data_IF_343438202037
#
_entry.id   IF_343438202037
#
_cell.length_a   1.000
_cell.length_b   1.000
_cell.length_c   1.000
_cell.angle_alpha   90.00
_cell.angle_beta   90.00
_cell.angle_gamma   90.00
#
_symmetry.space_group_name_H-M   'P 1'
#
loop_
_entity.id
_entity.type
_entity.pdbx_description
1 polymer ?
#
# COMPACT_ATOMS: atom_id res chain seq x y z
N UNK A 1 -7.32 4.84 17.49
CA UNK A 1 -6.37 5.97 17.99
C UNK A 1 -5.21 5.27 16.31
N UNK A 2 -4.50 6.80 16.15
CA UNK A 2 -3.68 6.88 14.93
C UNK A 2 -2.24 6.20 15.32
N UNK A 3 -1.46 6.00 14.57
CA UNK A 3 -0.23 5.59 14.60
C UNK A 3 0.83 6.56 14.31
N UNK A 4 1.95 6.60 14.61
CA UNK A 4 3.38 7.16 13.93
C UNK A 4 3.89 6.68 13.02
N UNK A 5 3.87 7.12 11.37
CA UNK A 5 4.31 7.37 9.82
C UNK A 5 5.77 7.27 10.12
N UNK A 6 6.46 6.13 9.50
CA UNK A 6 7.82 5.87 9.46
C UNK A 6 8.34 6.57 8.42
N UNK A 7 7.70 6.76 7.05
CA UNK A 7 8.26 6.98 5.90
C UNK A 7 9.45 6.59 5.66
N UNK A 8 10.66 7.30 5.48
CA UNK A 8 12.08 6.69 5.12
C UNK A 8 13.07 6.74 6.20
N UNK A 9 12.42 6.82 7.34
CA UNK A 9 13.60 6.62 8.50
C UNK A 9 14.15 5.41 8.76
N UNK A 10 13.59 4.18 8.75
CA UNK A 10 14.60 3.10 8.62
C UNK A 10 15.98 2.85 7.31
N UNK A 11 15.44 3.93 6.20
CA UNK A 11 16.49 4.28 5.45
C UNK A 11 16.58 2.87 4.58
N UNK A 12 17.38 3.20 3.24
CA UNK A 12 17.43 1.64 2.53
C UNK A 12 17.68 0.31 3.31
N UNK A 13 16.27 -0.39 2.12
CA UNK A 13 17.09 -1.85 2.40
C UNK A 13 17.58 -2.35 1.14
N UNK A 14 18.57 -3.73 1.61
CA UNK A 14 19.59 -4.42 0.89
C UNK A 14 18.55 -4.70 -0.12
N UNK A 15 17.53 -5.20 -0.06
CA UNK A 15 16.10 -5.59 -1.37
C UNK A 15 15.10 -5.57 -0.91
N UNK A 16 14.54 -5.96 -1.96
CA UNK A 16 13.03 -6.77 -1.91
C UNK A 16 12.56 -7.49 0.08
N UNK A 17 11.65 -7.03 0.66
CA UNK A 17 11.05 -7.68 1.70
C UNK A 17 9.86 -8.61 1.69
N UNK A 18 10.26 -10.02 2.18
CA UNK A 18 9.84 -11.09 2.10
C UNK A 18 8.27 -10.74 2.67
N UNK A 19 8.11 -9.87 3.98
CA UNK A 19 6.61 -9.44 4.06
C UNK A 19 5.94 -8.79 2.88
N UNK A 20 6.23 -7.55 2.56
CA UNK A 20 5.80 -6.74 1.61
C UNK A 20 5.63 -7.79 0.26
N UNK A 21 6.59 -8.41 -0.57
CA UNK A 21 6.61 -9.56 -1.49
C UNK A 21 5.14 -10.68 -0.96
N UNK A 22 4.87 -10.79 0.22
CA UNK A 22 3.59 -11.68 0.49
C UNK A 22 2.63 -10.95 0.35
N UNK A 23 2.69 -9.46 1.57
CA UNK A 23 1.47 -8.79 1.39
C UNK A 23 0.57 -8.53 -0.01
N UNK A 24 1.70 -8.47 -1.04
CA UNK A 24 1.30 -7.80 -2.63
C UNK A 24 0.59 -9.35 -2.67
N UNK A 25 0.82 -10.42 -2.92
CA UNK A 25 0.16 -11.80 -3.08
C UNK A 25 -0.64 -11.85 -2.67
N UNK A 26 -1.26 -11.86 -1.46
CA UNK A 26 -2.37 -11.35 -0.55
C UNK A 26 -3.41 -10.30 -1.31
N UNK A 27 -2.98 -9.35 -1.52
CA UNK A 27 -3.61 -8.25 -2.36
C UNK A 27 -4.42 -8.53 -3.49
N UNK A 28 -3.43 -9.18 -4.21
CA UNK A 28 -3.46 -9.74 -5.76
C UNK A 28 -4.74 -10.57 -5.43
N UNK A 29 -4.23 -11.85 -4.52
CA UNK A 29 -5.69 -12.62 -4.64
C UNK A 29 -6.83 -12.14 -3.83
N UNK A 30 -7.01 -10.90 -2.99
CA UNK A 30 -7.86 -10.44 -2.20
C UNK A 30 -8.67 -10.31 -3.28
N UNK A 31 -8.15 -9.14 -4.36
CA UNK A 31 -8.63 -8.80 -5.73
C UNK A 31 -8.91 -9.27 -6.72
N UNK A 32 -8.94 -10.90 -6.50
CA UNK A 32 -8.96 -11.78 -7.78
C UNK A 32 -8.55 -11.57 -8.88
N UNK A 33 -7.03 -10.54 -8.94
CA UNK A 33 -6.25 -10.39 -9.73
C UNK A 33 -6.53 -8.84 -10.51
N UNK A 34 -7.29 -8.62 -9.72
CA UNK A 34 -7.69 -6.89 -10.76
C UNK A 34 -6.27 -6.04 -10.04
N UNK A 35 -5.75 -6.05 -8.93
CA UNK A 35 -4.49 -5.79 -8.64
C UNK A 35 -3.35 -6.17 -8.63
N UNK A 36 -2.02 -5.61 -9.70
CA UNK A 36 -1.19 -6.59 -9.87
C UNK A 36 -0.02 -5.77 -9.52
N UNK A 37 0.80 -6.19 -9.55
CA UNK A 37 2.41 -5.49 -8.65
C UNK A 37 3.14 -4.80 -9.93
N UNK A 38 3.85 -3.52 -9.93
CA UNK A 38 4.29 -2.55 -10.38
C UNK A 38 5.76 -2.15 -10.20
N UNK A 39 5.42 -2.79 -9.03
CA UNK A 39 7.42 -2.59 -8.74
C UNK A 39 7.01 -2.45 -6.83
N UNK A 40 7.57 -3.08 -5.95
CA UNK A 40 8.13 -3.20 -4.64
C UNK A 40 9.38 -2.49 -4.15
N UNK A 41 10.19 -2.67 -5.12
CA UNK A 41 11.58 -2.11 -4.47
C UNK A 41 12.94 -1.30 -5.62
N UNK A 42 13.28 -0.46 -5.48
CA UNK A 42 13.89 0.12 -6.44
C UNK A 42 15.24 1.25 -5.08
N UNK A 43 16.56 1.47 -5.37
CA UNK A 43 16.67 2.28 -4.36
C UNK A 43 17.01 3.45 -5.39
N UNK A 44 16.07 4.68 -4.95
CA UNK A 44 16.36 5.95 -5.68
C UNK A 44 15.72 6.85 -4.92
N UNK A 45 16.12 8.12 -5.06
CA UNK A 45 15.29 9.35 -5.06
C UNK A 45 13.84 9.16 -5.08
N UNK A 46 13.33 10.17 -4.71
CA UNK A 46 11.91 10.34 -5.58
C UNK A 46 12.06 11.19 -6.23
N UNK A 47 10.87 11.16 -7.58
CA UNK A 47 10.76 11.91 -8.81
C UNK A 47 11.37 13.08 -8.53
N UNK A 48 12.44 13.52 -8.69
CA UNK A 48 12.13 15.29 -8.93
C UNK A 48 12.47 15.92 -7.46
N UNK A 49 12.98 15.26 -6.32
CA UNK A 49 13.35 15.46 -5.21
C UNK A 49 14.70 14.47 -5.00
N UNK A 50 15.65 15.37 -3.73
CA UNK A 50 16.64 14.47 -3.45
C UNK A 50 16.45 13.52 -2.26
N UNK A 51 15.60 13.81 -1.69
CA UNK A 51 14.89 12.81 -0.35
C UNK A 51 14.62 11.57 -0.99
N UNK A 52 15.09 10.46 -0.28
CA UNK A 52 14.74 9.29 -0.41
C UNK A 52 13.19 8.83 -0.62
N UNK A 53 13.26 7.65 -1.63
CA UNK A 53 11.92 6.79 -2.14
C UNK A 53 11.12 6.24 -0.68
N UNK A 54 10.17 5.80 -0.50
CA UNK A 54 10.10 4.50 0.65
C UNK A 54 9.88 3.38 -0.59
N UNK A 55 10.01 3.17 -1.75
CA UNK A 55 10.16 2.56 -2.63
C UNK A 55 11.57 1.92 -2.20
N UNK A 56 12.27 2.46 -1.66
CA UNK A 56 14.28 2.05 -1.49
C UNK A 56 13.79 1.34 -0.36
N UNK A 57 13.05 1.59 0.83
CA UNK A 57 12.67 0.48 2.02
C UNK A 57 12.33 -0.65 1.74
N UNK A 58 11.98 -1.05 0.79
CA UNK A 58 11.59 -2.38 0.75
C UNK A 58 9.97 -2.34 1.19
N UNK A 59 9.09 -1.58 1.91
CA UNK A 59 7.95 -1.24 2.14
C UNK A 59 6.95 -0.72 1.42
N UNK A 60 7.13 -0.50 0.23
CA UNK A 60 6.29 0.33 -0.98
C UNK A 60 5.89 -0.70 -2.15
N UNK A 61 4.86 -0.40 -2.53
CA UNK A 61 4.54 -1.06 -3.72
C UNK A 61 3.86 -0.50 -5.00
N UNK A 62 3.68 -0.10 -5.76
CA UNK A 62 2.67 0.54 -6.78
C UNK A 62 1.72 -0.81 -7.41
N UNK A 63 0.93 -0.92 -7.11
CA UNK A 63 -0.21 -1.71 -7.46
C UNK A 63 -0.94 -1.12 -8.71
N UNK A 64 -1.21 -1.49 -10.03
CA UNK A 64 -1.68 -1.39 -10.96
C UNK A 64 -3.14 -1.99 -10.57
N UNK A 65 -3.91 -1.26 -11.42
CA UNK A 65 -5.63 -2.01 -11.71
C UNK A 65 -5.77 -1.96 -13.13
N UNK A 66 -4.67 -1.71 -13.76
CA UNK A 66 -5.09 -1.47 -15.65
C UNK A 66 -5.15 -2.97 -15.96
N UNK A 67 -6.46 -2.66 -17.24
CA UNK A 67 -5.86 -4.11 -17.61
C UNK A 67 -5.09 -4.24 -18.99
N UNK A 68 -4.07 -5.25 -18.86
CA UNK A 68 -3.62 -5.60 -19.57
C UNK A 68 -2.85 -6.98 -20.40
N UNK A 69 -3.31 -7.61 -21.11
CA UNK A 69 -3.27 -8.92 -21.60
C UNK A 69 -3.64 -10.05 -20.36
N UNK A 70 -3.21 -10.79 -19.33
CA UNK A 70 -3.86 -11.43 -18.40
C UNK A 70 -3.98 -10.64 -17.30
N UNK A 71 -3.06 -9.47 -16.90
CA UNK A 71 -3.08 -8.89 -15.70
C UNK A 71 -4.37 -7.91 -15.78
N UNK A 72 -4.55 -7.66 -14.47
CA UNK A 72 -5.64 -6.64 -14.03
C UNK A 72 -7.54 -7.67 -14.87
N UNK A 73 -8.20 -6.29 -14.22
CA UNK A 73 -10.08 -6.77 -14.70
C UNK A 73 -10.54 -5.66 -15.22
N UNK A 74 -11.75 -6.37 -16.14
CA UNK A 74 -12.06 -4.67 -16.33
C UNK A 74 -13.06 -4.22 -15.50
N UNK A 75 -13.41 -2.88 -15.29
CA UNK A 75 -13.33 -2.02 -14.50
C UNK A 75 -12.54 -2.44 -13.21
N UNK A 76 -11.53 -2.17 -13.60
CA UNK A 76 -10.22 -2.34 -12.22
C UNK A 76 -9.80 -1.61 -11.55
N UNK A 77 -10.72 0.02 -11.87
CA UNK A 77 -10.34 0.63 -10.28
C UNK A 77 -11.48 0.65 -9.77
N UNK A 78 -13.11 0.32 -9.74
CA UNK A 78 -13.63 0.04 -9.32
C UNK A 78 -13.23 -1.05 -8.22
N UNK A 79 -12.42 -2.28 -8.58
CA UNK A 79 -12.44 -3.31 -7.62
C UNK A 79 -11.12 -3.02 -7.06
N UNK A 80 -10.33 -1.96 -7.44
CA UNK A 80 -9.34 -1.44 -6.44
C UNK A 80 -9.73 -0.94 -5.69
N UNK A 81 -10.97 0.15 -5.45
CA UNK A 81 -11.41 0.78 -4.17
C UNK A 81 -11.96 -0.12 -3.06
N UNK A 82 -13.09 -1.39 -4.13
CA UNK A 82 -13.45 -2.69 -3.29
C UNK A 82 -12.11 -3.08 -2.16
N UNK A 83 -11.16 -3.44 -3.35
CA UNK A 83 -10.33 -4.44 -2.03
C UNK A 83 -9.65 -2.99 -1.22
N UNK A 84 -9.32 -1.97 -1.69
CA UNK A 84 -9.06 -0.96 -0.51
C UNK A 84 -9.65 -0.50 0.46
N UNK A 85 -10.64 -0.72 0.47
CA UNK A 85 -11.74 -0.60 1.58
C UNK A 85 -12.12 -2.01 2.79
N UNK A 86 -11.37 -2.92 2.09
CA UNK A 86 -11.15 -4.06 2.97
C UNK A 86 -9.96 -3.74 3.54
N UNK A 87 -8.64 -3.49 2.65
CA UNK A 87 -7.70 -2.97 3.21
C UNK A 87 -7.50 -1.93 4.45
N UNK A 88 -8.34 -0.76 4.30
CA UNK A 88 -8.60 0.46 5.23
C UNK A 88 -9.21 -0.11 6.33
N UNK A 89 -10.17 -1.03 6.22
CA UNK A 89 -11.05 -1.79 7.60
C UNK A 89 -10.03 -2.20 8.32
N UNK A 90 -9.18 -3.02 7.68
CA UNK A 90 -8.36 -3.48 8.42
C UNK A 90 -6.71 -3.07 8.53
N UNK A 91 -6.42 -1.72 8.60
CA UNK A 91 -5.42 -0.85 8.49
C UNK A 91 -4.12 -1.18 9.74
N UNK A 92 -4.63 -1.03 10.96
CA UNK A 92 -3.93 -1.36 11.76
C UNK A 92 -3.65 -2.87 12.21
N UNK A 93 -4.28 -3.69 11.70
CA UNK A 93 -4.14 -5.41 12.25
C UNK A 93 -3.21 -5.28 10.64
N UNK A 94 -3.17 -4.74 9.39
CA UNK A 94 -2.20 -4.96 8.30
C UNK A 94 -1.03 -4.17 8.27
N UNK A 95 -0.95 -3.55 9.31
CA UNK A 95 0.03 -2.55 9.36
C UNK A 95 0.70 -1.58 8.04
N UNK A 96 -0.99 -0.90 7.82
CA UNK A 96 -0.62 -0.24 6.74
C UNK A 96 -0.21 1.31 7.28
N UNK A 97 0.54 2.03 6.27
CA UNK A 97 1.14 3.03 6.84
C UNK A 97 0.62 4.20 5.48
N UNK A 98 0.97 4.35 4.65
CA UNK A 98 0.46 5.51 3.63
C UNK A 98 -0.61 4.30 2.73
N UNK A 99 -1.56 5.02 1.78
CA UNK A 99 -1.85 4.88 0.37
C UNK A 99 -2.18 6.49 -0.20
N UNK A 100 -1.28 6.30 -1.60
CA UNK A 100 -1.66 7.26 -2.28
C UNK A 100 -2.16 6.74 -3.18
N UNK A 101 -3.51 7.87 -3.47
CA UNK A 101 -4.24 7.58 -4.82
C UNK A 101 -4.19 8.41 -5.64
N UNK A 102 -3.85 8.36 -7.51
CA UNK A 102 -3.60 9.86 -8.02
C UNK A 102 -4.97 10.24 -8.14
N UNK A 103 -6.26 9.80 -8.17
CA UNK A 103 -7.73 9.83 -7.97
C UNK A 103 -8.17 10.56 -7.15
N UNK A 104 -9.01 11.52 -7.02
CA UNK A 104 -9.64 12.16 -8.06
C UNK A 104 -8.67 13.19 -8.67
N UNK A 105 -8.98 13.39 -9.70
CA UNK A 105 -7.99 14.36 -11.00
C UNK A 105 -8.76 16.22 -10.17
N UNK A 106 -7.67 17.22 -9.91
CA UNK A 106 -6.81 16.96 -10.52
C UNK A 106 -5.58 16.59 -9.83
N UNK A 107 -5.27 16.23 -8.43
CA UNK A 107 -4.11 15.90 -7.62
C UNK A 107 -4.25 14.75 -6.79
N UNK A 108 -5.33 14.13 -6.78
CA UNK A 108 -5.23 12.68 -6.01
C UNK A 108 -5.52 13.05 -4.30
N UNK A 109 -5.14 12.17 -3.83
CA UNK A 109 -5.75 11.86 -2.38
C UNK A 109 -4.41 10.99 -1.47
N UNK A 110 -4.06 11.32 -0.54
CA UNK A 110 -3.80 9.97 0.59
C UNK A 110 -3.98 10.07 1.62
N UNK A 111 -4.59 8.63 2.42
CA UNK A 111 -4.39 8.17 3.46
C UNK A 111 -3.40 7.35 4.47
N UNK A 112 -2.75 8.13 5.67
CA UNK A 112 -1.84 7.62 6.16
C UNK A 112 -3.05 7.48 7.71
N UNK A 113 -1.75 6.72 8.21
CA UNK A 113 -2.08 6.40 9.65
C UNK A 113 -1.64 6.76 11.08
N UNK A 114 -1.30 8.28 10.26
CA UNK A 114 -0.81 9.16 11.49
C UNK A 114 -2.23 10.21 11.75
N UNK A 115 -3.14 10.23 10.91
CA UNK A 115 -4.43 10.76 10.95
C UNK A 115 -5.61 9.95 10.86
N UNK A 116 -5.18 8.64 10.35
CA UNK A 116 -6.47 7.44 10.09
C UNK A 116 -7.15 7.66 8.96
N UNK A 117 -7.20 8.92 8.18
CA UNK A 117 -7.91 9.65 7.37
C UNK A 117 -7.37 9.72 5.97
N UNK A 118 -8.37 9.55 5.12
CA UNK A 118 -7.79 10.63 3.86
C UNK A 118 -7.22 11.85 3.51
N UNK A 119 -6.72 12.39 2.78
CA UNK A 119 -6.55 13.76 2.96
C UNK A 119 -6.65 13.71 1.45
N UNK A 120 -7.86 14.73 0.73
CA UNK A 120 -7.67 15.40 -1.15
C UNK A 120 -6.54 16.53 -0.90
N UNK A 121 -6.05 16.33 -1.74
CA UNK A 121 -4.71 17.22 -2.15
C UNK A 121 -5.05 18.23 -3.15
N UNK A 122 -4.87 19.81 -2.46
CA UNK A 122 -5.04 20.92 -2.88
C UNK A 122 -4.11 21.48 -3.78
N UNK A 123 -3.30 21.07 -3.69
CA UNK A 123 -1.80 21.06 -4.46
C UNK A 123 -1.22 20.11 -4.93
N UNK A 124 -0.09 20.04 -5.97
CA UNK A 124 0.81 18.68 -6.33
C UNK A 124 1.56 18.50 -5.60
N UNK A 125 0.91 17.36 -4.68
CA UNK A 125 1.77 16.46 -3.58
C UNK A 125 2.12 15.12 -4.14
N UNK A 126 1.50 14.58 -4.90
CA UNK A 126 2.15 13.24 -5.47
C UNK A 126 2.48 13.71 -6.75
N UNK A 127 3.80 13.45 -6.86
CA UNK A 127 4.39 13.90 -8.67
C UNK A 127 4.96 12.37 -9.41
N UNK A 128 5.07 12.52 -10.23
CA UNK A 128 5.85 11.54 -11.46
C UNK A 128 4.80 10.70 -11.60
N UNK A 129 3.50 10.19 -11.63
CA UNK A 129 2.44 9.72 -12.11
C UNK A 129 1.56 10.33 -12.88
N UNK A 130 1.75 11.23 -13.46
CA UNK A 130 0.27 11.70 -14.30
C UNK A 130 -0.99 10.54 -14.96
N UNK A 131 -1.89 10.43 -14.22
CA UNK A 131 -3.07 9.87 -14.73
C UNK A 131 -2.44 8.89 -14.31
N UNK A 132 -1.81 8.21 -13.12
CA UNK A 132 -1.31 6.85 -12.93
C UNK A 132 -2.41 5.74 -12.38
N UNK A 133 -2.76 4.81 -13.16
CA UNK A 133 -3.20 3.47 -13.26
C UNK A 133 -3.06 2.38 -11.65
N UNK A 134 -2.55 2.90 -11.07
CA UNK A 134 -2.43 2.43 -9.29
C UNK A 134 -2.69 2.99 -8.40
N UNK A 135 -2.89 1.85 -7.23
CA UNK A 135 -2.35 2.66 -5.72
C UNK A 135 -0.79 2.28 -5.52
N UNK A 136 -0.24 3.56 -5.05
CA UNK A 136 0.93 3.20 -4.00
C UNK A 136 0.45 2.74 -2.54
N UNK A 137 0.59 1.65 -2.20
CA UNK A 137 0.69 1.46 -0.84
C UNK A 137 2.15 1.36 0.46
N UNK A 138 1.88 1.69 1.30
CA UNK A 138 3.28 1.53 2.38
C UNK A 138 2.48 0.50 3.36
N UNK A 139 3.44 -0.44 3.76
CA UNK A 139 3.17 -1.09 5.27
C UNK A 139 4.49 -0.56 6.07
N UNK A 140 4.33 -0.75 7.27
CA UNK A 140 5.08 -0.32 8.67
C UNK A 140 6.23 -1.67 8.57
N UNK A 141 7.58 -1.13 9.68
CA UNK A 141 8.42 -1.94 9.68
C UNK A 141 8.14 -3.18 9.96
N UNK A 142 7.38 -3.08 11.26
CA UNK A 142 6.74 -4.32 12.50
C UNK A 142 6.86 -5.72 11.12
N UNK A 143 6.51 -5.54 10.23
CA UNK A 143 5.87 -7.40 9.57
C UNK A 143 6.78 -7.04 7.94
N UNK A 144 7.45 -6.25 7.23
CA UNK A 144 8.24 -5.99 6.18
C UNK A 144 8.95 -6.94 6.12
N UNK A 145 9.65 -7.99 6.57
CA UNK A 145 10.47 -9.33 6.55
C UNK A 145 9.58 -10.42 6.71
N UNK A 146 8.39 -10.47 7.53
CA UNK A 146 7.68 -11.55 7.97
C UNK A 146 6.54 -11.72 7.09
N UNK A 147 6.71 -12.74 6.01
CA UNK A 147 5.98 -13.29 5.32
C UNK A 147 4.78 -13.70 5.74
N UNK A 148 5.19 -14.92 6.15
CA UNK A 148 4.32 -16.12 7.57
C UNK A 148 2.87 -14.65 8.41
N UNK A 149 3.16 -14.02 8.91
CA UNK A 149 2.48 -12.84 9.59
C UNK A 149 1.26 -12.41 8.30
N UNK A 150 1.71 -11.71 6.90
CA UNK A 150 0.91 -11.50 6.34
C UNK A 150 -0.03 -12.49 5.84
N UNK A 151 0.56 -13.83 5.27
CA UNK A 151 -0.29 -14.97 5.35
C UNK A 151 -1.26 -15.25 6.38
N UNK A 152 -0.92 -15.35 7.33
CA UNK A 152 -2.02 -15.11 8.68
C UNK A 152 -2.89 -14.57 8.83
N UNK A 153 -2.65 -13.14 8.72
CA UNK A 153 -3.40 -11.90 8.78
C UNK A 153 -4.39 -11.43 7.82
N UNK A 154 -4.05 -11.93 6.27
CA UNK A 154 -4.91 -12.25 5.18
C UNK A 154 -5.62 -13.21 5.24
N UNK A 155 -5.19 -14.99 5.89
CA UNK A 155 -6.11 -15.91 6.38
C UNK A 155 -7.54 -15.21 7.36
N UNK A 156 -6.85 -14.46 8.43
CA UNK A 156 -8.30 -14.09 9.41
C UNK A 156 -9.17 -13.20 9.04
N UNK A 157 -8.69 -12.10 8.03
CA UNK A 157 -9.36 -11.35 7.12
C UNK A 157 -10.59 -11.98 6.31
N UNK A 158 -9.75 -12.84 5.28
CA UNK A 158 -10.73 -13.63 4.47
C UNK A 158 -11.97 -15.04 5.57
N UNK A 159 -11.71 -15.46 6.85
CA UNK A 159 -12.50 -15.84 7.44
C UNK A 159 -13.10 -15.37 8.45
N UNK A 160 -13.05 -14.05 8.62
CA UNK A 160 -13.57 -12.93 9.20
C UNK A 160 -13.41 -12.77 10.83
N UNK A 161 -12.02 -13.73 11.00
CA UNK A 161 -11.30 -14.03 12.45
C UNK A 161 -10.74 -12.88 12.86
N UNK A 162 -10.50 -11.68 12.27
CA UNK A 162 -9.44 -10.58 12.82
C UNK A 162 -9.54 -10.36 14.40
N UNK A 163 -8.49 -10.52 14.84
CA UNK A 163 -8.77 -10.53 16.40
C UNK A 163 -9.37 -8.70 17.09
N UNK A 164 -9.82 -8.37 18.00
CA UNK A 164 -10.16 -7.14 18.78
C UNK A 164 -8.42 -6.67 18.45
N UNK A 165 -8.22 -4.94 18.22
CA UNK A 165 -7.26 -4.57 18.56
C UNK A 165 -6.69 -4.68 19.77
N UNK A 166 -5.69 -4.75 20.24
CA UNK A 166 -5.05 -4.78 21.17
C UNK A 166 -4.95 -3.65 21.60
N UNK A 167 -5.43 -3.11 22.60
CA UNK A 167 -5.03 -2.17 23.64
C UNK A 167 -3.80 -1.76 23.60
N UNK A 168 -3.14 -1.34 23.05
CA UNK A 168 -1.34 -0.74 22.76
C UNK A 168 -1.51 -0.12 24.76
N UNK A 169 -1.02 -0.80 25.32
CA UNK A 169 -0.25 0.08 26.47
C UNK A 169 0.66 0.64 26.30
#
# INVERSE_FOLDING_TARGET
MTRPYTGTKDGAANGKRGGLEQFVREVTALSDGALWNNGTWVVRNMRGKESLSVHATGRAVDLSYRKVGALGKADGRKHALETLDILLANWRYLHIECVLDYFPQPHGRGWRCDRAAWQDYTSKAITGAPGGDWLHIEIGPKFADNAEEYKTRFAHIRNGTVPPPKTDA
#
